data_IF_098853420013
#
_entry.id   IF_098853420013
#
_cell.length_a   1.000
_cell.length_b   1.000
_cell.length_c   1.000
_cell.angle_alpha   90.00
_cell.angle_beta   90.00
_cell.angle_gamma   90.00
#
_symmetry.space_group_name_H-M   'P 1'
#
loop_
_entity.id
_entity.type
_entity.pdbx_description
1 polymer ?
#
# COMPACT_ATOMS: atom_id res chain seq x y z
N UNK A 1 -14.39 2.14 5.48
CA UNK A 1 -13.01 3.25 5.29
C UNK A 1 -11.82 2.60 6.04
N UNK A 2 -10.68 2.48 5.67
CA UNK A 2 -9.86 3.12 6.69
C UNK A 2 -9.94 4.61 6.77
N UNK A 3 -9.22 5.09 7.85
CA UNK A 3 -9.71 6.43 8.24
C UNK A 3 -7.96 6.77 7.82
N UNK A 4 -7.78 8.18 7.17
CA UNK A 4 -6.79 9.01 6.84
C UNK A 4 -5.65 8.59 7.30
N UNK A 5 -5.60 8.41 8.75
CA UNK A 5 -4.81 8.09 9.01
C UNK A 5 -3.98 6.43 8.87
N UNK A 6 -4.34 5.64 8.56
CA UNK A 6 -4.05 4.29 8.32
C UNK A 6 -3.71 4.07 7.01
N UNK A 7 -3.94 5.28 5.79
CA UNK A 7 -3.37 5.55 4.41
C UNK A 7 -2.44 6.17 4.77
N UNK A 8 -2.06 7.06 4.93
CA UNK A 8 -0.96 7.78 5.58
C UNK A 8 0.34 7.03 6.14
N UNK A 9 0.08 5.90 6.96
CA UNK A 9 0.76 5.26 7.89
C UNK A 9 1.20 4.05 6.66
N UNK A 10 0.67 3.49 5.84
CA UNK A 10 0.84 2.80 4.74
C UNK A 10 1.71 3.44 3.61
N UNK A 11 1.15 4.44 3.53
CA UNK A 11 1.46 5.03 2.23
C UNK A 11 2.23 6.70 2.34
N UNK A 12 3.60 6.58 3.53
CA UNK A 12 3.48 8.02 4.31
C UNK A 12 4.23 9.29 3.49
N UNK A 13 5.17 8.68 2.12
CA UNK A 13 5.57 9.49 1.12
C UNK A 13 4.72 10.48 0.44
N UNK A 14 5.00 11.70 -0.05
CA UNK A 14 3.97 12.42 -0.47
C UNK A 14 3.62 12.23 -2.08
N UNK A 15 2.68 11.89 -2.23
CA UNK A 15 2.15 11.11 -3.91
C UNK A 15 2.44 10.03 -3.86
N UNK A 16 2.93 8.95 -2.48
CA UNK A 16 3.05 7.32 -2.69
C UNK A 16 2.04 7.11 -2.86
N UNK A 17 2.07 5.94 -4.06
CA UNK A 17 0.39 5.35 -3.71
C UNK A 17 0.83 3.78 -4.00
N UNK A 18 2.05 3.62 -4.05
CA UNK A 18 2.22 1.99 -4.26
C UNK A 18 3.39 1.81 -2.68
N UNK A 19 3.05 0.35 -2.21
CA UNK A 19 3.97 0.38 -1.17
C UNK A 19 4.25 -1.43 -1.13
N UNK A 20 5.33 -2.02 -0.37
CA UNK A 20 5.07 -3.40 -0.71
C UNK A 20 5.21 -3.81 1.04
N UNK A 21 4.27 -4.88 1.47
CA UNK A 21 4.25 -5.46 2.86
C UNK A 21 5.38 -5.70 3.54
N UNK A 22 6.50 -5.74 3.18
CA UNK A 22 7.91 -6.02 3.84
C UNK A 22 8.42 -4.83 3.68
N UNK A 23 8.31 -4.00 3.47
CA UNK A 23 8.63 -2.55 3.58
C UNK A 23 7.86 -1.97 4.78
N UNK A 24 6.84 -2.10 4.58
CA UNK A 24 5.97 -1.96 5.30
C UNK A 24 5.63 -2.44 6.89
N UNK A 25 5.99 -3.44 7.13
CA UNK A 25 5.78 -4.34 8.42
C UNK A 25 7.62 -4.09 8.96
N UNK A 26 8.76 -4.08 7.98
CA UNK A 26 9.52 -3.34 8.39
C UNK A 26 9.75 -2.09 9.16
N UNK A 27 8.85 -1.16 9.12
CA UNK A 27 8.99 0.46 9.20
C UNK A 27 7.87 0.56 10.10
N UNK A 28 6.90 -0.15 10.65
CA UNK A 28 6.25 0.33 11.53
C UNK A 28 6.17 -0.93 12.74
N UNK A 29 6.64 -2.23 12.55
CA UNK A 29 6.64 -3.40 13.12
C UNK A 29 5.20 -4.05 13.05
N UNK A 30 5.47 -5.39 13.13
CA UNK A 30 4.20 -6.81 12.66
C UNK A 30 3.63 -6.28 13.72
N UNK A 31 3.29 -5.67 15.20
CA UNK A 31 1.93 -6.06 15.96
C UNK A 31 1.18 -4.52 15.48
N UNK A 32 1.70 -3.53 14.66
CA UNK A 32 1.35 -1.97 14.09
C UNK A 32 0.86 -2.63 12.78
N UNK A 33 1.42 -2.84 12.30
CA UNK A 33 1.28 -3.63 10.76
C UNK A 33 -0.05 -3.97 10.82
N UNK A 34 -0.08 -5.30 11.56
CA UNK A 34 -1.76 -6.14 11.79
C UNK A 34 -2.86 -5.35 12.27
N UNK A 35 -2.39 -4.34 13.13
CA UNK A 35 -3.75 -3.88 13.96
C UNK A 35 -4.22 -3.14 12.87
N UNK A 36 -3.08 -2.11 12.03
CA UNK A 36 -3.70 -1.23 10.54
C UNK A 36 -4.03 -2.29 9.69
N UNK A 37 -3.93 -3.72 9.44
CA UNK A 37 -4.70 -4.21 7.98
C UNK A 37 -6.35 -4.64 8.34
N UNK A 38 -6.20 -5.35 9.75
CA UNK A 38 -6.95 -5.73 10.59
C UNK A 38 -8.27 -5.23 10.38
N UNK A 39 -7.61 -3.36 10.35
CA UNK A 39 -8.85 -2.29 10.31
C UNK A 39 -9.21 -1.97 9.04
N UNK A 40 -8.48 -2.10 7.56
CA UNK A 40 -8.26 -1.93 6.49
C UNK A 40 -9.45 -3.15 5.71
N UNK A 41 -9.27 -4.25 6.14
CA UNK A 41 -9.92 -5.17 5.82
C UNK A 41 -11.34 -5.76 6.13
N UNK A 42 -11.62 -5.37 7.64
CA UNK A 42 -13.23 -4.89 8.07
C UNK A 42 -14.31 -4.44 7.38
N UNK A 43 -13.67 -3.82 6.07
CA UNK A 43 -15.19 -3.25 5.21
C UNK A 43 -14.85 -2.83 4.20
N UNK A 44 -15.10 -4.87 3.45
CA UNK A 44 -14.84 -4.65 2.25
C UNK A 44 -15.73 -4.37 1.12
N UNK A 45 -15.52 -3.55 0.10
CA UNK A 45 -16.39 -2.48 -1.19
C UNK A 45 -16.63 -3.90 -1.90
N UNK A 46 -17.55 -3.76 -2.55
CA UNK A 46 -18.17 -4.58 -3.55
C UNK A 46 -17.24 -4.18 -4.67
N UNK A 47 -16.28 -4.29 -5.50
CA UNK A 47 -15.79 -4.12 -6.85
C UNK A 47 -16.54 -3.10 -7.43
N UNK A 48 -17.98 -3.16 -7.96
CA UNK A 48 -18.67 -2.38 -8.94
C UNK A 48 -18.88 -1.00 -8.16
N UNK A 49 -18.74 -1.03 -6.68
CA UNK A 49 -19.20 0.55 -6.22
C UNK A 49 -17.83 0.96 -5.63
N UNK A 50 -16.86 0.53 -5.75
CA UNK A 50 -15.39 0.94 -6.18
C UNK A 50 -15.10 2.18 -7.01
N UNK A 51 -14.81 3.25 -6.73
CA UNK A 51 -14.36 4.18 -7.02
C UNK A 51 -12.84 4.87 -7.40
N UNK A 52 -12.78 4.10 -8.17
CA UNK A 52 -10.90 4.28 -8.17
C UNK A 52 -9.92 3.21 -7.41
N UNK A 53 -8.82 3.30 -7.20
CA UNK A 53 -7.96 2.58 -6.30
C UNK A 53 -6.84 3.85 -5.96
N UNK A 54 -6.48 4.25 -5.14
CA UNK A 54 -5.76 5.29 -4.34
C UNK A 54 -4.68 4.82 -4.17
N UNK A 55 -4.32 3.64 -3.86
CA UNK A 55 -3.21 2.81 -3.58
C UNK A 55 -2.60 1.25 -3.78
N UNK A 56 -1.96 1.17 -3.82
CA UNK A 56 -1.39 -0.31 -4.18
C UNK A 56 -0.56 -0.79 -2.89
N UNK A 57 -1.05 -2.03 -2.27
CA UNK A 57 0.20 -2.93 -1.25
C UNK A 57 0.53 -4.08 -1.54
N UNK A 58 1.49 -4.20 -1.92
CA UNK A 58 2.22 -5.75 -2.36
C UNK A 58 1.85 -6.67 -1.71
N UNK A 59 1.37 -8.02 -1.59
CA UNK A 59 1.54 -8.87 -0.70
C UNK A 59 2.40 -10.12 -1.22
N UNK A 60 3.85 -10.28 -0.44
CA UNK A 60 4.99 -11.29 -1.16
C UNK A 60 5.30 -11.11 -2.66
N UNK A 61 5.20 -10.08 -3.01
CA UNK A 61 5.68 -9.53 -4.55
C UNK A 61 7.32 -8.75 -4.48
N UNK A 62 7.42 -8.71 -3.39
CA UNK A 62 9.06 -8.05 -3.62
C UNK A 62 9.71 -7.76 -4.85
N UNK A 63 9.80 -9.31 -5.83
CA UNK A 63 10.56 -8.95 -7.14
C UNK A 63 10.29 -8.15 -7.65
N UNK A 64 8.76 -7.06 -7.97
CA UNK A 64 8.45 -6.43 -8.25
C UNK A 64 8.91 -4.87 -7.62
N UNK A 65 9.66 -4.99 -6.90
CA UNK A 65 10.00 -3.77 -6.10
C UNK A 65 11.13 -2.94 -7.18
N UNK A 66 11.69 -3.81 -7.81
CA UNK A 66 12.86 -3.00 -9.41
C UNK A 66 12.00 -1.89 -9.84
N UNK A 67 10.48 -2.38 -10.59
CA UNK A 67 9.69 -1.53 -11.37
C UNK A 67 9.38 -0.11 -10.38
N UNK A 68 8.84 -0.21 -9.38
CA UNK A 68 8.72 0.93 -8.35
C UNK A 68 9.69 2.19 -7.76
N UNK A 69 10.86 2.18 -7.65
CA UNK A 69 11.54 2.41 -7.21
C UNK A 69 11.37 4.03 -6.42
N UNK A 70 10.86 4.98 -6.83
CA UNK A 70 9.88 5.99 -6.24
C UNK A 70 8.69 5.59 -5.35
N UNK A 71 8.09 4.29 -5.25
CA UNK A 71 6.69 4.21 -4.99
C UNK A 71 5.29 4.70 -5.47
N UNK A 72 5.66 5.03 -6.59
CA UNK A 72 4.28 6.04 -7.22
C UNK A 72 4.10 4.85 -8.56
N UNK A 73 2.83 4.85 -8.79
CA UNK A 73 2.44 4.04 -9.52
C UNK A 73 2.82 4.93 -11.22
N UNK A 74 2.66 6.20 -11.11
CA UNK A 74 2.89 6.93 -12.38
C UNK A 74 4.07 7.14 -12.86
N UNK A 75 5.16 6.40 -11.94
CA UNK A 75 6.66 6.63 -11.97
C UNK A 75 7.07 5.49 -12.33
N UNK A 76 6.14 4.19 -12.43
CA UNK A 76 7.00 2.93 -12.88
C UNK A 76 7.87 2.60 -14.14
N UNK A 77 8.67 1.99 -13.28
CA UNK A 77 9.98 1.72 -14.68
C UNK A 77 9.13 0.16 -15.27
N UNK A 78 10.12 0.41 -16.23
CA UNK A 78 9.96 -1.42 -16.84
C UNK A 78 11.78 -2.08 -16.63
N UNK A 79 12.62 -0.94 -16.47
CA UNK A 79 13.88 -1.77 -16.02
C UNK A 79 14.64 -1.79 -17.21
N UNK A 80 14.03 -1.35 -18.37
CA UNK A 80 14.43 -1.31 -19.65
C UNK A 80 15.56 0.18 -20.13
#
# INVERSE_FOLDING_TARGET
>A
MANVDDFHEIFPDSGQDVEFISDFVSRVGEKRATNILNRVWKNPVDKKLAQGIHGTLFFELDKKKVYYPTKKESEMSLGI
#
